data_IF_444066392718
#
_entry.id   IF_444066392718
#
_cell.length_a   1.000
_cell.length_b   1.000
_cell.length_c   1.000
_cell.angle_alpha   90.00
_cell.angle_beta   90.00
_cell.angle_gamma   90.00
#
_symmetry.space_group_name_H-M   'P 1'
#
loop_
_entity.id
_entity.type
_entity.pdbx_description
1 polymer ?
#
# COMPACT_ATOMS: atom_id res chain seq x y z
N UNK A 1 -10.35 -53.44 -1.52
CA UNK A 1 -11.75 -52.51 -1.85
C UNK A 1 -11.34 -51.23 -0.81
N UNK A 2 -11.61 -51.87 0.51
CA UNK A 2 -11.30 -50.58 1.36
C UNK A 2 -10.46 -48.97 1.19
N UNK A 3 -9.19 -49.72 1.01
CA UNK A 3 -8.05 -49.12 0.29
C UNK A 3 -8.07 -47.72 -0.53
N UNK A 4 -8.67 -48.19 -1.86
CA UNK A 4 -9.36 -47.74 -3.38
C UNK A 4 -10.22 -46.62 -2.62
N UNK A 5 -10.94 -47.03 -2.15
CA UNK A 5 -12.51 -46.22 -1.90
C UNK A 5 -11.74 -45.11 -1.06
N UNK A 6 -11.12 -45.16 0.21
CA UNK A 6 -10.06 -43.99 1.07
C UNK A 6 -9.24 -43.19 0.23
N UNK A 7 -8.65 -43.59 -1.13
CA UNK A 7 -7.79 -43.00 -1.79
C UNK A 7 -9.20 -42.08 -2.54
N UNK A 8 -9.38 -42.94 -3.02
CA UNK A 8 -11.20 -41.57 -3.79
C UNK A 8 -11.29 -40.96 -2.87
N UNK A 9 -11.74 -41.13 -1.73
CA UNK A 9 -11.98 -39.74 -0.75
C UNK A 9 -11.13 -38.69 -0.53
N UNK A 10 -10.21 -38.94 -0.38
CA UNK A 10 -8.97 -38.32 0.00
C UNK A 10 -8.81 -37.12 -1.54
N UNK A 11 -8.88 -37.94 -2.76
CA UNK A 11 -8.61 -36.96 -3.70
C UNK A 11 -10.19 -36.25 -4.48
N UNK A 12 -11.47 -36.97 -3.75
CA UNK A 12 -12.50 -35.70 -4.15
C UNK A 12 -12.62 -35.02 -2.86
N UNK A 13 -11.94 -35.16 -1.31
CA UNK A 13 -11.59 -33.99 -0.37
C UNK A 13 -10.72 -32.58 -0.84
N UNK A 14 -9.30 -33.73 -1.64
CA UNK A 14 -8.51 -32.48 -2.22
C UNK A 14 -9.04 -31.59 -3.33
N UNK A 15 -9.71 -32.08 -4.19
CA UNK A 15 -10.66 -31.00 -5.71
C UNK A 15 -11.71 -30.61 -4.75
N UNK A 16 -12.47 -30.64 -3.55
CA UNK A 16 -13.03 -29.84 -2.97
C UNK A 16 -12.54 -28.34 -2.65
N UNK A 17 -11.48 -28.99 -1.82
CA UNK A 17 -10.88 -28.02 -1.01
C UNK A 17 -9.84 -27.45 -1.84
N UNK A 18 -9.21 -27.76 -2.91
CA UNK A 18 -9.10 -26.82 -3.92
C UNK A 18 -9.96 -25.70 -4.93
N UNK A 19 -11.03 -25.96 -5.45
CA UNK A 19 -12.27 -25.75 -5.50
C UNK A 19 -12.61 -24.38 -4.59
N UNK A 20 -12.47 -24.57 -3.03
CA UNK A 20 -12.85 -23.65 -1.95
C UNK A 20 -11.94 -22.64 -2.25
N UNK A 21 -10.55 -23.17 -2.44
CA UNK A 21 -9.47 -21.97 -2.26
C UNK A 21 -9.30 -20.93 -3.44
N UNK A 22 -9.53 -21.46 -4.54
CA UNK A 22 -10.13 -20.95 -5.97
C UNK A 22 -10.93 -19.87 -5.74
N UNK A 23 -12.28 -20.32 -5.20
CA UNK A 23 -13.73 -19.04 -4.91
C UNK A 23 -13.26 -18.42 -3.62
N UNK A 24 -12.31 -18.76 -2.81
CA UNK A 24 -12.04 -17.92 -1.55
C UNK A 24 -11.10 -16.89 -2.17
N UNK A 25 -9.90 -17.24 -3.29
CA UNK A 25 -9.30 -16.16 -3.78
C UNK A 25 -7.75 -15.92 -2.81
N UNK A 26 -7.52 -16.93 -2.11
CA UNK A 26 -6.61 -17.65 -1.48
C UNK A 26 -5.25 -17.60 -2.45
N UNK A 27 -5.32 -17.80 -3.63
CA UNK A 27 -4.40 -17.70 -4.27
C UNK A 27 -4.19 -16.60 -5.20
N UNK A 28 -5.13 -15.52 -5.08
CA UNK A 28 -4.99 -14.82 -6.37
C UNK A 28 -4.20 -13.50 -5.89
N UNK A 29 -3.26 -13.36 -6.31
CA UNK A 29 -2.28 -12.14 -6.73
C UNK A 29 -2.95 -10.90 -7.26
N UNK A 30 -3.21 -9.62 -6.18
CA UNK A 30 -3.83 -8.55 -7.07
C UNK A 30 -3.05 -8.39 -8.16
N UNK A 31 -3.72 -8.22 -8.95
CA UNK A 31 -2.84 -7.14 -10.67
C UNK A 31 -3.15 -5.45 -10.19
N UNK A 32 -1.76 -5.16 -10.71
CA UNK A 32 -1.77 -3.83 -11.15
C UNK A 32 -2.84 -3.06 -11.58
N UNK A 33 -3.58 -3.22 -12.14
CA UNK A 33 -5.32 -2.96 -12.63
C UNK A 33 -6.18 -3.13 -11.57
N UNK A 34 -5.84 -4.45 -11.30
CA UNK A 34 -7.08 -4.15 -9.70
C UNK A 34 -6.89 -3.34 -8.80
N UNK A 35 -5.63 -3.29 -8.51
CA UNK A 35 -5.31 -2.30 -7.39
C UNK A 35 -5.15 -1.01 -7.92
N UNK A 36 -5.08 -0.65 -8.73
CA UNK A 36 -5.31 1.28 -9.63
C UNK A 36 -6.79 1.04 -9.15
N UNK A 37 -7.67 0.61 -9.82
CA UNK A 37 -8.93 0.39 -9.98
C UNK A 37 -9.66 0.29 -7.97
N UNK A 38 -9.19 -0.23 -7.17
CA UNK A 38 -9.19 -0.52 -5.59
C UNK A 38 -9.07 0.69 -4.83
N UNK A 39 -7.93 2.15 -5.44
CA UNK A 39 -7.81 2.89 -4.38
C UNK A 39 -8.03 4.29 -4.94
N UNK A 40 -8.78 5.15 -4.58
CA UNK A 40 -8.79 6.65 -4.65
C UNK A 40 -7.99 7.19 -3.58
N UNK A 41 -6.80 8.37 -4.48
CA UNK A 41 -6.04 9.32 -3.40
C UNK A 41 -6.97 10.21 -3.19
N UNK A 42 -7.20 10.85 -2.31
CA UNK A 42 -8.13 12.36 -1.97
C UNK A 42 -7.15 13.19 -0.82
N UNK A 43 -7.53 14.05 -0.14
CA UNK A 43 -7.04 15.14 0.15
C UNK A 43 -5.49 15.18 0.00
N UNK A 44 -5.47 15.57 -0.81
CA UNK A 44 -3.78 15.98 -1.59
C UNK A 44 -3.56 17.25 -0.82
N UNK A 45 -2.19 17.56 -0.35
CA UNK A 45 -1.95 18.68 -0.07
C UNK A 45 0.25 18.28 0.01
N UNK A 46 0.60 19.57 -0.72
CA UNK A 46 2.08 19.19 -0.93
C UNK A 46 2.20 20.93 0.14
N UNK A 47 3.77 20.65 0.67
CA UNK A 47 4.22 21.69 1.10
C UNK A 47 5.55 21.34 1.43
N UNK A 48 6.22 22.31 2.17
CA UNK A 48 7.66 22.18 2.24
C UNK A 48 7.68 22.56 4.10
N UNK A 49 8.50 21.41 4.36
CA UNK A 49 8.41 21.02 5.72
C UNK A 49 9.87 20.87 6.76
N UNK A 50 9.93 21.00 7.97
CA UNK A 50 11.07 21.10 9.01
C UNK A 50 11.70 19.88 8.67
N UNK A 51 13.22 19.64 8.43
CA UNK A 51 13.56 18.24 8.11
C UNK A 51 14.98 18.79 9.36
N UNK A 52 15.34 19.72 9.59
CA UNK A 52 15.65 19.80 11.01
C UNK A 52 15.95 20.93 11.21
N UNK A 53 15.89 21.76 12.88
CA UNK A 53 16.01 23.19 12.93
C UNK A 53 17.14 22.98 14.72
N UNK A 54 18.03 23.67 14.37
CA UNK A 54 19.04 24.19 15.67
C UNK A 54 18.65 25.64 15.76
N UNK A 55 18.79 26.16 16.49
CA UNK A 55 18.67 27.62 17.12
C UNK A 55 20.42 27.94 16.99
N UNK A 56 21.46 27.74 17.54
CA UNK A 56 22.90 27.90 17.57
C UNK A 56 23.62 26.83 17.10
N UNK A 57 24.69 26.75 16.47
CA UNK A 57 24.67 27.89 15.31
C UNK A 57 23.51 27.55 14.53
N UNK A 58 22.81 28.50 13.88
CA UNK A 58 21.94 28.61 13.05
C UNK A 58 21.86 27.42 12.14
N UNK A 59 20.69 26.57 11.70
CA UNK A 59 20.67 25.82 10.88
C UNK A 59 19.34 25.24 10.52
N UNK A 60 18.53 25.63 9.53
CA UNK A 60 17.28 25.12 8.89
C UNK A 60 17.52 24.15 7.77
N UNK A 61 16.95 23.18 7.85
CA UNK A 61 16.65 22.29 6.56
C UNK A 61 14.98 22.17 6.68
N UNK A 62 14.86 22.56 4.88
CA UNK A 62 13.41 22.33 4.77
C UNK A 62 13.68 21.05 3.70
N UNK A 63 12.58 19.91 3.39
CA UNK A 63 12.24 19.25 2.52
C UNK A 63 10.89 19.09 2.01
N UNK A 64 10.93 19.15 0.76
CA UNK A 64 9.12 18.72 0.21
C UNK A 64 8.57 17.66 1.18
N UNK A 65 7.34 17.27 1.38
CA UNK A 65 6.50 16.49 1.43
C UNK A 65 5.14 16.74 0.85
N UNK A 66 4.69 15.38 1.08
CA UNK A 66 2.94 15.44 -0.07
C UNK A 66 2.26 14.15 1.47
N UNK A 67 1.29 15.05 1.97
CA UNK A 67 0.00 14.32 2.56
C UNK A 67 -0.70 13.95 1.77
N UNK A 68 -1.70 12.99 1.88
CA UNK A 68 -2.74 12.04 1.46
C UNK A 68 -3.81 11.23 2.00
N UNK A 69 -4.75 11.21 1.59
CA UNK A 69 -5.54 9.61 2.50
C UNK A 69 -5.83 9.17 1.17
N UNK A 70 -6.30 7.64 1.24
CA UNK A 70 -6.43 6.91 0.53
C UNK A 70 -8.25 6.01 1.04
N UNK A 71 -8.60 6.31 0.15
CA UNK A 71 -10.21 5.57 0.66
C UNK A 71 -10.32 4.27 -0.59
N UNK A 72 -10.74 3.50 0.39
CA UNK A 72 -11.36 1.88 -0.76
C UNK A 72 -12.48 1.93 -1.72
N UNK A 73 -11.91 2.13 -2.91
CA UNK A 73 -13.16 1.96 -3.48
C UNK A 73 -13.74 0.55 -4.05
N UNK A 74 -13.18 -0.11 -3.56
CA UNK A 74 -13.21 -2.12 -3.54
C UNK A 74 -14.44 -2.58 -2.59
N UNK A 75 -14.68 -3.75 -3.01
CA UNK A 75 -15.26 -4.70 -2.77
C UNK A 75 -14.68 -5.27 -1.25
N UNK A 76 -13.16 -5.15 -1.38
CA UNK A 76 -12.25 -6.06 -0.38
C UNK A 76 -11.29 -5.03 0.61
N UNK A 77 -10.87 -5.71 1.69
CA UNK A 77 -9.86 -4.67 2.18
C UNK A 77 -8.68 -4.65 2.15
N UNK A 78 -8.04 -3.29 1.81
CA UNK A 78 -7.00 -2.82 1.62
C UNK A 78 -5.97 -3.14 2.67
N UNK A 79 -5.09 -4.13 2.18
CA UNK A 79 -4.03 -4.03 3.39
C UNK A 79 -2.52 -4.43 2.66
N UNK A 80 -1.43 -3.92 3.44
CA UNK A 80 0.14 -4.15 2.80
C UNK A 80 0.10 -3.21 1.98
N UNK A 81 -0.45 -1.53 1.53
CA UNK A 81 -0.45 -1.04 0.67
C UNK A 81 0.85 -0.09 0.96
N UNK A 82 1.66 0.04 0.03
CA UNK A 82 3.02 0.84 0.34
C UNK A 82 3.23 2.16 -0.78
N UNK A 83 3.53 3.16 0.06
CA UNK A 83 4.02 4.27 -0.80
C UNK A 83 5.60 4.34 -1.27
N UNK A 84 5.42 4.67 -2.13
CA UNK A 84 7.37 5.64 -2.68
C UNK A 84 7.03 6.95 -3.29
N UNK A 85 7.45 7.88 -2.59
CA UNK A 85 7.62 9.10 -3.60
C UNK A 85 8.73 9.57 -3.68
N UNK A 86 9.44 9.85 -5.22
CA UNK A 86 10.49 10.61 -5.55
C UNK A 86 10.08 11.56 -5.60
N UNK A 87 11.19 13.04 -5.22
CA UNK A 87 10.64 14.24 -4.87
C UNK A 87 11.72 15.12 -6.10
N UNK A 88 11.49 15.54 -7.38
CA UNK A 88 12.02 16.79 -8.26
C UNK A 88 11.60 17.95 -8.57
N UNK A 89 12.49 18.40 -8.73
CA UNK A 89 11.81 20.10 -9.48
C UNK A 89 11.23 19.31 -11.05
N UNK A 90 10.18 20.48 -11.40
CA UNK A 90 9.71 20.64 -12.76
C UNK A 90 10.60 20.78 -13.70
N UNK A 91 10.61 19.22 -14.22
CA UNK A 91 11.70 20.29 -15.68
C UNK A 91 13.20 19.37 -15.38
N UNK A 92 13.42 19.30 -14.15
CA UNK A 92 14.71 18.60 -13.50
C UNK A 92 14.87 17.42 -13.85
N UNK A 93 16.25 16.74 -13.74
CA UNK A 93 16.45 15.14 -13.73
C UNK A 93 17.40 15.48 -11.85
N UNK A 94 17.98 16.81 -11.06
CA UNK A 94 18.23 16.65 -10.49
C UNK A 94 17.10 15.91 -9.24
N UNK A 95 17.32 14.67 -8.75
CA UNK A 95 17.05 13.86 -7.61
C UNK A 95 16.52 15.42 -5.66
N UNK A 96 15.52 15.31 -5.62
CA UNK A 96 15.34 16.60 -4.07
C UNK A 96 14.96 15.07 -3.26
N UNK A 97 15.21 14.05 -3.46
CA UNK A 97 15.55 12.70 -2.21
C UNK A 97 13.77 11.76 -2.49
N UNK A 98 13.91 10.64 -1.37
CA UNK A 98 12.86 9.84 -1.79
C UNK A 98 12.28 9.39 -0.20
N UNK A 99 10.83 9.01 -0.58
CA UNK A 99 10.37 8.28 0.64
C UNK A 99 9.81 7.13 0.06
N UNK A 100 10.04 5.45 0.79
CA UNK A 100 9.40 4.47 1.35
C UNK A 100 8.32 4.75 2.42
N UNK A 101 7.28 4.12 2.42
CA UNK A 101 6.41 4.29 3.61
C UNK A 101 5.81 2.96 3.04
N UNK A 102 5.43 1.81 4.69
CA UNK A 102 4.63 0.67 4.60
C UNK A 102 3.51 1.47 5.28
N UNK A 103 2.52 2.21 4.56
CA UNK A 103 1.14 2.80 5.06
C UNK A 103 0.33 2.04 5.88
N UNK A 104 -0.18 1.45 5.00
CA UNK A 104 -1.25 0.41 5.64
C UNK A 104 -1.06 -1.21 6.04
N UNK A 105 -0.62 -1.22 6.98
CA UNK A 105 -0.31 -2.69 7.46
C UNK A 105 -1.12 -3.72 8.00
N UNK A 106 -1.20 -3.26 9.37
CA UNK A 106 -1.46 -4.02 11.04
C UNK A 106 -2.84 -3.99 10.24
N UNK A 107 -3.60 -2.31 10.57
CA UNK A 107 -4.84 -1.84 10.02
C UNK A 107 -5.46 -1.90 8.61
N UNK A 108 -6.73 -2.88 8.37
CA UNK A 108 -6.61 -2.83 6.35
C UNK A 108 -7.67 -1.61 6.58
N UNK A 109 -8.05 -0.76 5.35
CA UNK A 109 -8.98 0.29 4.98
C UNK A 109 -9.77 -0.39 4.35
N UNK A 110 -11.10 -0.66 5.37
CA UNK A 110 -12.03 -1.64 4.99
C UNK A 110 -13.32 -1.36 3.58
N UNK A 111 -13.64 -1.63 2.66
CA UNK A 111 -14.78 -1.45 1.68
C UNK A 111 -15.72 0.05 2.00
N UNK A 112 -15.48 1.37 1.26
CA UNK A 112 -15.76 2.30 1.66
C UNK A 112 -15.03 3.81 2.57
N UNK A 113 -14.17 2.91 3.22
CA UNK A 113 -13.56 3.30 4.32
C UNK A 113 -12.43 4.50 3.60
N UNK A 114 -11.86 5.30 4.56
CA UNK A 114 -10.65 6.19 4.22
C UNK A 114 -9.87 5.82 5.27
N UNK A 115 -8.14 5.85 4.85
CA UNK A 115 -7.24 5.52 5.72
C UNK A 115 -6.75 6.93 6.52
N UNK A 116 -6.06 6.70 7.70
CA UNK A 116 -5.57 8.56 8.12
C UNK A 116 -4.83 8.75 7.46
N UNK A 117 -4.41 9.82 7.93
CA UNK A 117 -3.62 10.86 6.82
C UNK A 117 -2.02 10.05 6.64
N UNK A 118 -2.09 10.65 5.25
CA UNK A 118 -0.23 9.39 4.97
C UNK A 118 0.48 10.50 4.97
N UNK A 119 1.83 10.90 5.00
CA UNK A 119 2.88 11.74 4.99
C UNK A 119 4.17 11.85 4.74
N UNK A 120 4.37 11.85 3.19
CA UNK A 120 5.91 11.37 2.71
C UNK A 120 6.82 12.62 2.73
N UNK A 121 7.77 12.48 3.28
CA UNK A 121 8.62 13.09 3.30
C UNK A 121 9.93 13.37 2.87
N UNK A 122 10.83 13.98 2.18
CA UNK A 122 11.88 13.85 1.37
C UNK A 122 13.00 13.71 2.53
N UNK A 123 14.30 12.62 2.35
CA UNK A 123 14.92 12.18 3.26
C UNK A 123 16.28 13.05 2.98
N UNK A 124 16.34 13.58 1.82
CA UNK A 124 17.63 14.98 1.16
C UNK A 124 17.35 16.23 1.37
N UNK A 125 18.78 16.52 2.06
CA UNK A 125 19.02 17.97 2.66
C UNK A 125 19.21 18.17 3.79
#
# INVERSE_FOLDING_TARGET
MRRWAFILVIIVAGIILAYIFEKTGLWRTVSPDELKNSIEIIDVETKWVKKYYQPWPAKLILVPAISFRVKNISDKPLRYINFNANFRFKDDYENLGDCFLAAIRNDPVLPGETSDLITLKSNYG
#
